data_IF_785177613037
#
_entry.id   IF_785177613037
#
_cell.length_a   1.000
_cell.length_b   1.000
_cell.length_c   1.000
_cell.angle_alpha   90.00
_cell.angle_beta   90.00
_cell.angle_gamma   90.00
#
_symmetry.space_group_name_H-M   'P 1'
#
loop_
_entity.id
_entity.type
_entity.pdbx_description
1 polymer ?
#
# COMPACT_ATOMS: atom_id res chain seq x y z
N UNK A 1 58.97 10.77 -78.56
CA UNK A 1 58.26 9.31 -78.81
C UNK A 1 57.30 9.91 -77.32
N UNK A 2 55.80 10.02 -78.02
CA UNK A 2 54.45 10.46 -77.32
C UNK A 2 53.85 8.91 -77.00
N UNK A 3 53.52 9.06 -75.28
CA UNK A 3 52.76 7.78 -75.34
C UNK A 3 50.87 8.45 -74.86
N UNK A 4 50.07 7.20 -75.57
CA UNK A 4 48.74 7.94 -75.56
C UNK A 4 48.13 7.53 -74.24
N UNK A 5 47.68 8.30 -73.77
CA UNK A 5 47.22 8.16 -72.34
C UNK A 5 45.27 7.51 -72.88
N UNK A 6 45.20 6.01 -72.47
CA UNK A 6 43.95 4.93 -72.18
C UNK A 6 43.32 5.80 -71.42
N UNK A 7 42.14 6.44 -71.69
CA UNK A 7 40.54 6.86 -70.94
C UNK A 7 39.93 5.80 -70.91
N UNK A 8 39.67 4.91 -69.63
CA UNK A 8 39.22 3.98 -69.12
C UNK A 8 37.46 4.52 -68.85
N UNK A 9 36.42 4.11 -70.01
CA UNK A 9 34.91 4.69 -69.33
C UNK A 9 34.53 3.31 -68.92
N UNK A 10 33.81 3.58 -67.39
CA UNK A 10 33.84 2.49 -66.56
C UNK A 10 32.51 1.99 -67.60
N UNK A 11 32.43 0.45 -67.71
CA UNK A 11 31.04 0.14 -68.47
C UNK A 11 29.92 0.52 -67.90
N UNK A 12 28.98 0.05 -68.82
CA UNK A 12 27.49 0.51 -68.09
C UNK A 12 27.04 -0.89 -66.59
N UNK A 13 27.57 -1.90 -67.05
CA UNK A 13 27.89 -3.20 -66.20
C UNK A 13 28.15 -2.87 -64.76
N UNK A 14 29.36 -2.21 -64.80
CA UNK A 14 29.84 -1.29 -63.40
C UNK A 14 29.20 -0.37 -62.64
N UNK A 15 28.22 0.41 -63.46
CA UNK A 15 26.99 1.48 -62.99
C UNK A 15 25.80 0.42 -62.47
N UNK A 16 25.60 -0.14 -63.02
CA UNK A 16 24.02 -0.99 -62.87
C UNK A 16 24.68 -2.03 -61.56
N UNK A 17 25.39 -2.32 -61.40
CA UNK A 17 25.87 -2.87 -60.14
C UNK A 17 26.26 -2.28 -58.94
N UNK A 18 26.58 -0.82 -59.62
CA UNK A 18 27.14 0.16 -57.89
C UNK A 18 25.66 0.32 -57.94
N UNK A 19 24.86 0.13 -58.24
CA UNK A 19 23.34 0.68 -58.35
C UNK A 19 22.30 -0.19 -57.43
N UNK A 20 22.93 -1.42 -57.99
CA UNK A 20 21.94 -2.26 -57.22
C UNK A 20 22.91 -2.65 -56.21
N UNK A 21 23.85 -2.61 -56.14
CA UNK A 21 24.05 -2.92 -54.36
C UNK A 21 24.29 -1.46 -53.46
N UNK A 22 23.61 -0.24 -54.03
CA UNK A 22 23.23 0.77 -53.32
C UNK A 22 21.59 0.71 -52.95
N UNK A 23 20.87 -0.56 -53.60
CA UNK A 23 19.74 -0.47 -53.48
C UNK A 23 19.58 -1.72 -52.31
N UNK A 24 20.56 -2.45 -52.32
CA UNK A 24 20.76 -3.48 -51.08
C UNK A 24 21.02 -3.13 -50.11
N UNK A 25 21.53 -2.00 -49.64
CA UNK A 25 22.29 -1.21 -48.48
C UNK A 25 20.91 -0.59 -48.10
N UNK A 26 20.07 -0.25 -48.91
CA UNK A 26 19.18 0.83 -48.16
C UNK A 26 17.94 -0.39 -47.70
N UNK A 27 17.89 -0.92 -48.14
CA UNK A 27 16.81 -2.34 -47.83
C UNK A 27 17.33 -2.71 -46.16
N UNK A 28 18.40 -2.77 -46.08
CA UNK A 28 18.90 -3.54 -44.93
C UNK A 28 18.93 -2.64 -43.76
N UNK A 29 18.05 -1.40 -43.71
CA UNK A 29 17.79 -0.33 -42.48
C UNK A 29 16.37 -0.56 -42.00
N UNK A 30 15.20 -1.60 -42.15
CA UNK A 30 14.10 -2.11 -41.31
C UNK A 30 14.63 -2.51 -40.39
N UNK A 31 16.06 -3.66 -40.57
CA UNK A 31 16.33 -4.55 -38.98
C UNK A 31 17.35 -3.97 -38.11
N UNK A 32 17.62 -2.84 -38.17
CA UNK A 32 18.59 -1.77 -36.95
C UNK A 32 17.45 -2.48 -35.88
N UNK A 33 18.47 -2.78 -34.43
CA UNK A 33 17.62 -2.70 -33.34
C UNK A 33 17.11 -1.45 -32.76
N UNK A 34 16.32 -1.42 -32.33
CA UNK A 34 15.48 -0.24 -31.51
C UNK A 34 15.34 -0.67 -30.30
N UNK A 35 15.28 0.38 -29.55
CA UNK A 35 14.79 0.15 -28.43
C UNK A 35 12.99 0.09 -27.89
N UNK A 36 12.75 0.30 -29.27
CA UNK A 36 11.09 0.14 -29.22
C UNK A 36 10.82 0.71 -30.15
N UNK A 37 9.22 1.21 -31.00
CA UNK A 37 8.23 1.50 -31.50
C UNK A 37 8.73 3.44 -31.25
N UNK A 38 8.68 3.90 -32.18
CA UNK A 38 8.93 5.53 -32.69
C UNK A 38 7.08 6.01 -32.34
N UNK A 39 7.01 7.52 -32.24
CA UNK A 39 5.54 8.02 -31.82
C UNK A 39 4.80 7.87 -33.49
N UNK A 40 5.42 7.65 -34.18
CA UNK A 40 4.50 7.23 -35.69
C UNK A 40 4.28 6.24 -35.61
N UNK A 41 4.88 4.92 -35.34
CA UNK A 41 4.54 3.24 -34.82
C UNK A 41 3.09 2.97 -34.20
N UNK A 42 3.63 3.87 -32.83
CA UNK A 42 2.29 3.53 -32.12
C UNK A 42 1.33 4.78 -32.44
N UNK A 43 0.96 5.44 -33.47
CA UNK A 43 -0.16 6.01 -33.88
C UNK A 43 -0.70 5.29 -34.74
N UNK A 44 0.07 4.64 -36.02
CA UNK A 44 -0.40 3.53 -36.55
C UNK A 44 -0.80 2.07 -36.12
N UNK A 45 -0.23 1.83 -35.02
CA UNK A 45 -0.64 0.90 -34.47
C UNK A 45 -2.20 0.74 -33.77
N UNK A 46 -2.74 1.97 -33.79
CA UNK A 46 -4.56 2.34 -32.92
C UNK A 46 -5.16 2.36 -34.44
N UNK A 47 -4.54 2.50 -35.73
CA UNK A 47 -5.47 2.64 -37.02
C UNK A 47 -5.16 1.34 -37.48
N UNK A 48 -4.11 0.41 -37.79
CA UNK A 48 -4.32 -0.82 -38.13
C UNK A 48 -4.76 -1.93 -37.37
N UNK A 49 -4.39 -2.30 -36.26
CA UNK A 49 -4.07 -3.66 -35.74
C UNK A 49 -4.57 -3.52 -34.09
N UNK A 50 -5.67 -2.39 -33.62
CA UNK A 50 -6.36 -2.42 -32.58
C UNK A 50 -7.07 -3.09 -31.99
N UNK A 51 -6.77 -4.46 -31.83
CA UNK A 51 -7.41 -5.74 -31.18
C UNK A 51 -8.23 -5.05 -30.35
N UNK A 52 -6.70 -4.55 -29.28
CA UNK A 52 -7.22 -3.94 -27.79
C UNK A 52 -8.17 -2.87 -27.19
N UNK A 53 -8.63 -2.53 -29.00
CA UNK A 53 -9.89 -0.76 -28.37
C UNK A 53 -8.88 0.34 -27.66
N UNK A 54 -7.43 0.26 -28.27
CA UNK A 54 -7.15 1.30 -27.35
C UNK A 54 -7.02 2.77 -28.14
N UNK A 55 -7.20 3.89 -27.31
CA UNK A 55 -6.98 5.20 -27.64
C UNK A 55 -5.46 6.02 -27.31
N UNK A 56 -5.41 6.68 -28.15
CA UNK A 56 -4.88 7.58 -28.11
C UNK A 56 -5.16 9.36 -26.95
N UNK A 57 -4.97 9.82 -26.37
CA UNK A 57 -5.75 10.92 -25.77
C UNK A 57 -4.46 11.96 -25.00
N UNK A 58 -4.62 13.17 -25.94
CA UNK A 58 -3.60 14.35 -25.58
C UNK A 58 -3.89 14.86 -23.97
N UNK A 59 -2.20 14.95 -23.44
CA UNK A 59 -3.04 15.41 -21.71
C UNK A 59 -3.35 16.69 -21.99
N UNK A 60 -4.16 17.57 -21.63
CA UNK A 60 -4.70 18.93 -21.35
C UNK A 60 -5.70 19.09 -20.36
N UNK A 61 -5.43 20.42 -20.11
CA UNK A 61 -6.41 20.95 -19.01
C UNK A 61 -7.46 20.28 -18.27
N UNK A 62 -8.62 20.50 -19.61
CA UNK A 62 -9.76 19.75 -19.11
C UNK A 62 -9.72 18.47 -18.76
N UNK A 63 -8.53 17.95 -19.10
CA UNK A 63 -9.05 15.57 -19.32
C UNK A 63 -7.81 15.91 -17.54
N UNK A 64 -7.06 16.57 -17.26
CA UNK A 64 -6.78 16.22 -15.82
C UNK A 64 -7.48 17.06 -15.29
N UNK A 65 -8.58 17.48 -15.02
CA UNK A 65 -9.58 17.76 -14.34
C UNK A 65 -10.43 17.14 -14.10
N UNK A 66 -10.85 16.68 -15.38
CA UNK A 66 -11.73 15.44 -15.60
C UNK A 66 -11.59 13.79 -14.40
N UNK A 67 -10.23 13.56 -14.73
CA UNK A 67 -9.80 12.69 -14.38
C UNK A 67 -9.35 12.33 -12.81
N UNK A 68 -8.98 13.86 -12.26
CA UNK A 68 -8.81 14.41 -11.18
C UNK A 68 -10.48 14.34 -10.33
N UNK A 69 -11.54 14.91 -10.78
CA UNK A 69 -12.60 14.83 -10.05
C UNK A 69 -13.02 13.41 -10.36
N UNK A 70 -12.62 12.51 -11.25
CA UNK A 70 -13.32 11.42 -11.38
C UNK A 70 -12.45 10.52 -10.55
N UNK A 71 -11.86 10.69 -9.91
CA UNK A 71 -10.83 9.88 -9.01
C UNK A 71 -10.65 10.45 -7.51
N UNK A 72 -11.54 11.39 -7.31
CA UNK A 72 -11.37 11.92 -5.94
C UNK A 72 -13.58 11.30 -5.83
N UNK A 73 -14.13 11.05 -6.80
CA UNK A 73 -15.37 10.81 -6.58
C UNK A 73 -15.20 9.24 -6.36
N UNK A 74 -14.17 8.73 -6.37
CA UNK A 74 -14.08 7.30 -6.99
C UNK A 74 -13.65 7.30 -5.50
N UNK A 75 -12.87 8.19 -5.25
CA UNK A 75 -12.21 7.45 -3.41
C UNK A 75 -13.97 7.93 -2.30
N UNK A 76 -14.20 8.74 -2.69
CA UNK A 76 -15.62 9.35 -1.63
C UNK A 76 -16.17 8.34 -1.58
N UNK A 77 -16.92 7.53 -3.05
CA UNK A 77 -17.57 6.29 -2.69
C UNK A 77 -17.44 4.73 -2.26
N UNK A 78 -16.28 5.26 -2.11
CA UNK A 78 -15.46 3.81 -1.07
C UNK A 78 -15.92 3.39 0.30
N UNK A 79 -16.33 2.67 0.86
CA UNK A 79 -16.39 2.20 1.87
C UNK A 79 -15.46 2.49 2.88
N UNK A 80 -15.08 3.09 4.16
CA UNK A 80 -13.98 3.40 4.60
C UNK A 80 -13.91 2.88 5.67
N UNK A 81 -12.84 3.30 6.82
CA UNK A 81 -12.90 1.82 7.90
C UNK A 81 -13.78 2.38 8.75
N UNK A 82 -14.48 4.05 9.11
CA UNK A 82 -15.00 4.76 9.83
C UNK A 82 -16.31 4.39 9.64
N UNK A 83 -16.76 3.07 8.11
CA UNK A 83 -17.79 3.13 8.47
C UNK A 83 -18.22 1.35 9.55
N UNK A 84 -17.03 1.20 9.75
CA UNK A 84 -17.16 -0.34 10.94
C UNK A 84 -17.01 0.54 12.38
N UNK A 85 -17.28 1.64 12.70
CA UNK A 85 -17.45 2.39 13.71
C UNK A 85 -18.37 1.84 14.50
N UNK A 86 -18.02 1.59 15.62
CA UNK A 86 -19.59 1.03 16.64
C UNK A 86 -18.49 1.60 18.12
N UNK A 87 -19.58 1.92 19.01
CA UNK A 87 -19.11 2.00 20.34
C UNK A 87 -19.48 0.52 21.10
N UNK A 88 -17.92 -0.06 21.89
CA UNK A 88 -17.84 -0.86 22.60
C UNK A 88 -17.52 -0.96 23.80
N UNK A 89 -17.75 -1.67 24.70
CA UNK A 89 -17.67 -1.72 26.65
C UNK A 89 -15.81 -2.27 26.65
N UNK A 90 -15.02 -1.67 26.66
CA UNK A 90 -14.07 -2.68 27.59
C UNK A 90 -13.41 -2.51 28.79
N UNK A 91 -14.66 -2.26 29.76
CA UNK A 91 -14.91 -2.20 31.51
C UNK A 91 -15.60 -3.63 31.79
N UNK A 92 -15.61 -4.04 31.01
CA UNK A 92 -16.70 -5.63 31.50
C UNK A 92 -15.82 -7.16 31.19
N UNK A 93 -16.43 -7.69 32.31
CA UNK A 93 -15.71 -8.87 32.59
C UNK A 93 -16.30 -9.67 31.43
N UNK A 94 -15.60 -10.57 30.91
CA UNK A 94 -16.18 -11.68 29.89
C UNK A 94 -15.58 -12.79 30.19
N UNK A 95 -15.95 -14.10 29.86
CA UNK A 95 -15.39 -15.58 29.90
C UNK A 95 -13.88 -15.60 29.51
N UNK A 96 -13.40 -16.31 30.79
CA UNK A 96 -11.95 -16.84 30.50
C UNK A 96 -11.04 -15.89 31.02
N UNK A 97 -11.54 -14.43 31.73
CA UNK A 97 -10.80 -13.50 32.41
C UNK A 97 -10.72 -13.93 33.51
N UNK A 98 -9.63 -13.20 34.69
CA UNK A 98 -8.89 -13.78 35.84
C UNK A 98 -9.30 -12.69 36.85
N UNK A 99 -10.22 -12.88 37.93
CA UNK A 99 -10.26 -11.87 38.91
C UNK A 99 -9.51 -12.19 39.91
N UNK A 100 -9.15 -11.23 40.51
CA UNK A 100 -8.42 -11.39 41.75
C UNK A 100 -10.19 -10.44 43.15
N UNK A 101 -10.47 -11.43 44.39
CA UNK A 101 -11.65 -11.08 44.81
C UNK A 101 -11.26 -10.97 46.26
N UNK A 102 -11.12 -9.65 47.14
CA UNK A 102 -10.60 -9.60 48.23
C UNK A 102 -11.91 -8.82 48.95
N UNK A 103 -12.76 -9.95 50.24
CA UNK A 103 -13.45 -9.37 50.75
C UNK A 103 -13.42 -9.10 52.58
N UNK A 104 -13.96 -8.33 52.40
CA UNK A 104 -13.77 -7.44 53.81
C UNK A 104 -14.56 -7.50 54.75
N UNK A 105 -14.66 -8.00 55.96
CA UNK A 105 -15.60 -8.33 56.73
C UNK A 105 -14.74 -8.08 58.20
N UNK A 106 -16.09 -7.02 59.08
CA UNK A 106 -16.04 -6.70 60.44
C UNK A 106 -16.10 -7.74 61.54
N UNK A 107 -15.73 -8.29 62.57
CA UNK A 107 -16.36 -8.68 63.57
C UNK A 107 -15.95 -10.27 63.05
N UNK A 108 -17.36 -10.97 63.43
CA UNK A 108 -16.98 -12.40 63.18
C UNK A 108 -16.96 -12.61 61.70
N UNK A 109 -15.69 -13.09 60.99
CA UNK A 109 -15.32 -13.28 60.01
C UNK A 109 -15.86 -14.78 58.97
N UNK A 110 -16.64 -15.00 58.21
CA UNK A 110 -17.10 -16.12 57.35
C UNK A 110 -15.91 -16.82 57.00
N UNK A 111 -15.05 -16.05 56.49
CA UNK A 111 -14.03 -16.85 55.79
C UNK A 111 -12.43 -17.19 56.54
N UNK A 112 -12.57 -16.50 58.14
CA UNK A 112 -11.91 -16.79 58.78
C UNK A 112 -11.16 -17.81 59.60
N UNK A 113 -10.53 -18.31 59.33
CA UNK A 113 -9.86 -19.87 60.07
C UNK A 113 -9.31 -19.12 61.81
N UNK A 114 -10.14 -20.08 62.07
CA UNK A 114 -10.54 -20.29 63.93
C UNK A 114 -9.28 -21.13 64.09
N UNK A 115 -8.19 -20.43 64.05
CA UNK A 115 -6.98 -20.92 64.48
C UNK A 115 -6.14 -20.10 65.33
N UNK A 116 -6.51 -19.55 66.06
CA UNK A 116 -6.34 -18.51 67.15
C UNK A 116 -6.46 -19.17 68.93
N UNK A 117 -5.41 -19.70 69.64
CA UNK A 117 -5.53 -20.10 70.84
C UNK A 117 -5.00 -19.04 71.59
N UNK A 118 -6.45 -18.48 72.21
CA UNK A 118 -6.19 -17.59 72.98
C UNK A 118 -7.37 -16.25 72.69
N UNK A 119 -7.91 -15.61 73.84
CA UNK A 119 -9.33 -15.03 73.42
C UNK A 119 -9.05 -13.88 73.49
N UNK A 120 -8.41 -13.04 72.08
CA UNK A 120 -8.60 -11.69 71.86
C UNK A 120 -9.18 -11.41 70.90
N UNK A 121 -10.62 -11.06 71.04
CA UNK A 121 -11.08 -10.44 69.80
C UNK A 121 -10.53 -9.47 69.16
N UNK A 122 -9.58 -9.23 68.18
CA UNK A 122 -9.19 -8.48 67.24
C UNK A 122 -10.46 -7.59 66.45
N UNK A 123 -10.67 -6.41 66.76
CA UNK A 123 -11.80 -5.67 65.97
C UNK A 123 -11.23 -5.61 64.58
N UNK A 124 -10.03 -5.84 64.31
CA UNK A 124 -9.57 -4.98 62.56
C UNK A 124 -10.09 -5.90 61.50
N UNK A 125 -10.41 -5.22 61.00
CA UNK A 125 -11.37 -5.93 59.73
C UNK A 125 -10.33 -6.96 59.12
N UNK A 126 -11.17 -8.05 58.82
CA UNK A 126 -10.46 -9.13 58.17
C UNK A 126 -10.36 -9.52 56.98
N UNK A 127 -9.38 -9.43 56.27
CA UNK A 127 -9.70 -9.82 54.82
C UNK A 127 -9.13 -11.04 54.14
N UNK A 128 -9.81 -11.34 53.11
CA UNK A 128 -9.75 -13.09 52.60
C UNK A 128 -9.92 -12.25 50.85
N UNK A 129 -8.65 -13.18 50.64
CA UNK A 129 -8.32 -12.49 48.96
C UNK A 129 -8.48 -14.30 48.40
N UNK A 130 -9.07 -13.77 47.23
CA UNK A 130 -9.41 -15.23 46.21
C UNK A 130 -8.68 -14.41 45.03
N UNK A 131 -7.09 -15.16 45.19
CA UNK A 131 -6.15 -14.20 43.78
C UNK A 131 -6.63 -14.41 42.46
N UNK A 132 -7.48 -16.19 42.05
CA UNK A 132 -6.87 -16.59 41.03
C UNK A 132 -8.47 -17.07 40.63
N UNK A 133 -9.71 -16.11 40.49
CA UNK A 133 -10.87 -16.54 40.49
C UNK A 133 -11.09 -16.31 38.53
N UNK A 134 -11.23 -17.69 38.24
CA UNK A 134 -11.74 -17.74 36.68
C UNK A 134 -13.22 -17.49 36.21
N UNK A 135 -13.44 -16.63 35.36
CA UNK A 135 -14.59 -16.56 34.94
C UNK A 135 -15.01 -17.62 34.19
N UNK A 136 -16.24 -18.73 33.64
CA UNK A 136 -16.49 -20.06 33.27
C UNK A 136 -16.87 -19.30 32.13
N UNK A 137 -16.69 -20.65 31.30
CA UNK A 137 -17.51 -20.05 29.86
C UNK A 137 -18.96 -19.64 29.59
N UNK A 138 -19.86 -19.90 30.92
CA UNK A 138 -21.02 -19.30 31.26
C UNK A 138 -21.00 -17.92 31.51
N UNK A 139 -19.63 -17.65 31.53
CA UNK A 139 -19.84 -16.40 32.53
C UNK A 139 -19.68 -16.24 34.03
N UNK A 140 -19.72 -17.02 34.86
CA UNK A 140 -20.48 -17.18 36.05
C UNK A 140 -19.02 -17.62 36.62
N UNK A 141 -19.06 -17.25 37.67
CA UNK A 141 -18.37 -17.57 39.17
C UNK A 141 -18.58 -17.68 40.41
N UNK A 142 -18.04 -18.72 40.88
CA UNK A 142 -18.37 -19.59 41.86
C UNK A 142 -17.74 -18.68 43.45
N UNK A 143 -18.32 -18.41 44.21
CA UNK A 143 -17.76 -17.95 45.48
C UNK A 143 -18.42 -18.51 46.60
N UNK A 144 -17.75 -19.16 47.83
CA UNK A 144 -18.25 -19.55 49.01
C UNK A 144 -19.27 -18.44 49.64
N UNK A 145 -19.89 -19.08 49.99
CA UNK A 145 -21.03 -18.20 50.75
C UNK A 145 -22.14 -17.67 49.96
N UNK A 146 -21.55 -17.12 48.58
CA UNK A 146 -22.54 -16.36 47.44
C UNK A 146 -23.09 -16.84 46.63
N UNK A 147 -22.99 -18.19 46.00
CA UNK A 147 -22.87 -19.38 45.27
C UNK A 147 -22.73 -18.75 43.74
N UNK A 148 -23.20 -19.04 43.00
CA UNK A 148 -22.77 -18.90 41.80
C UNK A 148 -23.39 -17.58 41.12
N UNK A 149 -22.76 -16.25 40.63
CA UNK A 149 -22.66 -15.36 39.72
C UNK A 149 -22.54 -15.09 38.71
N UNK A 150 -23.41 -14.38 37.71
CA UNK A 150 -23.30 -13.99 36.23
C UNK A 150 -22.49 -12.87 36.14
N UNK A 151 -21.35 -12.89 36.15
CA UNK A 151 -20.32 -11.62 35.75
C UNK A 151 -20.14 -11.21 34.36
N UNK A 152 -20.05 -11.81 33.68
CA UNK A 152 -20.24 -12.15 32.55
C UNK A 152 -21.04 -10.55 32.07
N UNK A 153 -20.54 -9.40 31.25
CA UNK A 153 -20.93 -8.25 30.86
C UNK A 153 -20.95 -7.18 32.02
N UNK A 154 -20.40 -7.36 32.86
CA UNK A 154 -20.74 -6.19 34.07
C UNK A 154 -19.10 -6.14 34.41
N UNK A 155 -19.26 -4.77 34.76
CA UNK A 155 -18.16 -3.99 35.80
C UNK A 155 -17.64 -4.30 36.77
N UNK A 156 -16.44 -4.49 37.22
CA UNK A 156 -16.08 -4.69 38.56
C UNK A 156 -16.86 -4.24 39.59
N UNK A 157 -17.58 -2.54 39.56
CA UNK A 157 -18.29 -2.39 40.48
C UNK A 157 -19.41 -2.85 40.65
N UNK A 158 -20.09 -3.19 39.88
CA UNK A 158 -21.53 -3.92 39.59
C UNK A 158 -21.04 -6.00 40.35
N UNK A 159 -20.18 -6.31 39.86
CA UNK A 159 -19.51 -7.49 40.48
C UNK A 159 -19.40 -7.47 41.70
N UNK A 160 -18.78 -6.32 42.64
CA UNK A 160 -18.41 -6.02 43.71
C UNK A 160 -20.04 -5.91 44.72
N UNK A 161 -20.91 -5.04 44.11
CA UNK A 161 -22.11 -4.68 43.95
C UNK A 161 -22.58 -6.19 44.55
N UNK A 162 -22.33 -7.32 43.70
CA UNK A 162 -23.55 -8.29 43.40
C UNK A 162 -23.52 -9.48 44.63
N UNK A 163 -21.74 -9.24 45.16
CA UNK A 163 -21.04 -9.81 46.01
C UNK A 163 -21.57 -9.79 46.94
N UNK A 164 -20.98 -8.32 47.51
CA UNK A 164 -22.12 -7.56 48.68
C UNK A 164 -23.60 -7.84 48.68
N UNK A 165 -24.48 -8.05 47.70
CA UNK A 165 -25.83 -8.55 47.96
C UNK A 165 -25.83 -9.92 48.60
N UNK A 166 -24.97 -10.58 48.16
CA UNK A 166 -25.05 -12.22 48.41
C UNK A 166 -24.88 -12.33 49.33
N UNK A 167 -24.01 -11.74 50.32
CA UNK A 167 -23.38 -11.79 51.66
C UNK A 167 -23.88 -11.02 52.36
N UNK A 168 -25.21 -10.11 52.06
CA UNK A 168 -25.88 -9.37 52.93
C UNK A 168 -26.97 -10.47 53.83
N UNK A 169 -26.74 -10.24 55.15
CA UNK A 169 -27.51 -11.10 56.17
C UNK A 169 -26.62 -12.73 56.79
N UNK A 170 -25.76 -12.79 55.47
CA UNK A 170 -24.95 -13.41 55.98
C UNK A 170 -23.23 -13.50 56.70
N UNK A 171 -22.42 -12.08 56.38
CA UNK A 171 -21.94 -11.73 56.82
C UNK A 171 -21.96 -9.90 57.67
N UNK A 172 -21.36 -9.26 58.88
CA UNK A 172 -21.49 -8.01 59.11
C UNK A 172 -20.34 -7.36 58.43
N UNK A 173 -21.47 -6.31 57.37
CA UNK A 173 -20.53 -5.35 56.86
C UNK A 173 -19.90 -5.65 56.00
N UNK A 174 -20.06 -6.21 55.03
CA UNK A 174 -18.95 -6.88 53.83
C UNK A 174 -18.97 -6.55 53.02
N UNK A 175 -17.49 -5.86 52.75
CA UNK A 175 -16.81 -5.03 51.47
C UNK A 175 -16.03 -5.51 50.30
N UNK A 176 -16.90 -5.69 49.04
CA UNK A 176 -15.59 -6.61 48.10
C UNK A 176 -14.93 -5.70 47.17
N UNK A 177 -14.06 -5.76 46.77
CA UNK A 177 -12.87 -5.37 45.83
C UNK A 177 -12.87 -6.43 45.27
N UNK A 178 -13.55 -5.63 43.81
CA UNK A 178 -12.69 -6.88 42.34
C UNK A 178 -11.78 -6.04 41.89
N UNK A 179 -10.62 -6.79 41.38
CA UNK A 179 -9.74 -6.70 40.50
C UNK A 179 -9.56 -6.94 39.06
N UNK A 180 -9.63 -6.77 38.08
CA UNK A 180 -9.26 -7.97 36.71
C UNK A 180 -7.93 -8.07 36.74
N UNK A 181 -6.80 -9.69 37.16
CA UNK A 181 -5.78 -9.46 37.24
C UNK A 181 -5.33 -9.79 35.24
N UNK A 182 -6.12 -10.95 34.93
CA UNK A 182 -6.15 -10.67 33.70
C UNK A 182 -7.15 -10.56 32.54
N UNK A 183 -6.86 -9.78 31.59
CA UNK A 183 -8.56 -9.57 30.58
C UNK A 183 -7.83 -10.21 29.37
N UNK A 184 -8.69 -11.35 29.28
CA UNK A 184 -8.15 -12.43 28.02
C UNK A 184 -9.48 -12.43 27.50
N UNK A 185 -10.73 -11.64 27.63
CA UNK A 185 -11.97 -11.57 26.83
C UNK A 185 -11.67 -10.02 26.16
N UNK A 186 -10.78 -9.48 26.45
CA UNK A 186 -11.20 -7.74 26.34
C UNK A 186 -9.48 -8.11 25.17
N UNK A 187 -9.74 -8.67 24.16
CA UNK A 187 -8.40 -8.71 23.39
C UNK A 187 -8.71 -8.31 22.04
N UNK A 188 -7.37 -7.62 21.30
CA UNK A 188 -7.47 -7.59 19.85
C UNK A 188 -6.19 -8.39 19.13
N UNK A 189 -6.28 -8.86 17.80
CA UNK A 189 -5.40 -9.61 17.40
C UNK A 189 -4.54 -8.60 16.27
N UNK A 190 -3.35 -8.45 16.52
CA UNK A 190 -2.53 -7.81 15.31
C UNK A 190 -1.86 -9.17 14.51
N UNK A 191 -1.81 -8.65 13.07
CA UNK A 191 -1.14 -9.89 12.49
C UNK A 191 -0.55 -9.18 11.30
N UNK A 192 0.30 -9.71 10.80
CA UNK A 192 1.07 -9.44 9.52
C UNK A 192 2.09 -9.42 9.79
N UNK A 193 2.57 -8.37 8.46
CA UNK A 193 3.93 -7.40 8.67
C UNK A 193 4.03 -6.48 9.51
N UNK A 194 3.87 -6.76 10.91
CA UNK A 194 4.15 -6.09 11.90
C UNK A 194 5.63 -6.52 12.83
N UNK A 195 5.99 -6.08 13.91
CA UNK A 195 7.31 -6.34 14.28
C UNK A 195 7.05 -7.40 15.22
N UNK A 196 5.89 -7.55 16.30
CA UNK A 196 5.42 -8.16 17.00
C UNK A 196 4.29 -8.91 16.91
N UNK A 197 3.51 -9.63 16.04
CA UNK A 197 2.11 -10.29 15.74
C UNK A 197 1.92 -10.89 17.19
N UNK A 198 0.85 -10.64 17.79
CA UNK A 198 0.10 -11.00 18.35
C UNK A 198 -1.38 -10.61 19.60
N UNK A 199 -1.51 -10.82 20.28
CA UNK A 199 -2.57 -10.65 21.18
C UNK A 199 -2.59 -9.52 21.96
N UNK A 200 -3.46 -8.13 22.05
CA UNK A 200 -2.98 -7.31 22.73
C UNK A 200 -4.18 -7.03 23.40
N UNK A 201 -4.04 -6.86 24.92
CA UNK A 201 -5.49 -6.71 25.83
C UNK A 201 -5.72 -4.86 25.39
N UNK A 202 -7.04 -4.78 25.36
CA UNK A 202 -7.46 -3.67 25.17
C UNK A 202 -7.57 -3.22 26.74
N UNK A 203 -7.63 -1.81 27.04
CA UNK A 203 -7.84 -1.29 28.69
C UNK A 203 -8.45 0.16 28.31
N UNK A 204 -8.93 -0.07 29.94
CA UNK A 204 -9.86 1.44 29.84
C UNK A 204 -9.58 3.02 29.18
N UNK A 205 -8.25 3.15 28.57
CA UNK A 205 -7.58 3.93 27.73
C UNK A 205 -7.89 4.00 26.48
N UNK A 206 -9.21 2.71 26.06
CA UNK A 206 -9.61 3.18 24.69
C UNK A 206 -9.24 2.94 23.55
N UNK A 207 -8.30 1.93 23.37
CA UNK A 207 -6.95 2.32 22.47
C UNK A 207 -7.70 2.15 21.04
N UNK A 208 -7.25 2.72 20.10
CA UNK A 208 -7.62 2.54 18.63
C UNK A 208 -6.71 2.08 17.97
N UNK A 209 -7.44 1.86 16.67
CA UNK A 209 -5.97 1.04 15.42
C UNK A 209 -4.94 1.47 15.55
N UNK A 210 -4.67 2.68 15.34
CA UNK A 210 -3.04 3.10 15.31
C UNK A 210 -2.18 2.59 16.62
N UNK A 211 -3.11 2.70 17.64
CA UNK A 211 -2.63 2.38 18.94
C UNK A 211 -1.67 0.64 18.95
N UNK A 212 -2.88 -0.01 18.70
CA UNK A 212 -2.73 -1.52 18.92
C UNK A 212 -1.72 -1.41 17.54
N UNK A 213 -2.07 -1.03 16.26
CA UNK A 213 -0.27 -1.26 15.38
C UNK A 213 1.08 -1.01 16.13
N UNK A 214 0.90 0.07 16.94
CA UNK A 214 1.95 0.72 17.79
C UNK A 214 2.31 0.03 18.59
N UNK A 215 1.61 -0.76 19.36
CA UNK A 215 1.59 -1.30 20.67
C UNK A 215 2.25 -2.80 19.58
N UNK A 216 2.14 -3.38 18.40
CA UNK A 216 2.81 -4.55 17.71
C UNK A 216 4.19 -3.66 17.37
N UNK A 217 4.46 -2.76 17.95
CA UNK A 217 6.15 -2.42 17.22
C UNK A 217 6.00 -1.48 16.03
N UNK A 218 4.40 -1.50 15.72
CA UNK A 218 4.53 -0.69 14.19
C UNK A 218 4.55 -1.61 12.92
N UNK A 219 4.37 -1.05 11.64
CA UNK A 219 4.66 -1.96 10.50
C UNK A 219 6.25 -2.11 10.47
N UNK A 220 6.58 -2.96 9.56
CA UNK A 220 7.66 -3.68 8.91
C UNK A 220 8.10 -2.86 7.77
N UNK A 221 7.00 -2.57 6.81
CA UNK A 221 7.20 -1.60 5.89
C UNK A 221 6.89 -0.22 5.69
N UNK A 222 7.31 0.57 4.76
CA UNK A 222 6.95 2.25 5.02
C UNK A 222 5.32 2.03 4.99
N UNK A 223 4.73 3.04 5.46
CA UNK A 223 3.14 2.69 5.55
C UNK A 223 2.40 3.35 4.17
N UNK A 224 3.34 3.77 3.64
CA UNK A 224 2.70 3.80 1.56
C UNK A 224 2.79 2.67 1.15
N UNK A 225 3.51 1.78 1.71
CA UNK A 225 3.48 -0.11 1.22
C UNK A 225 2.70 -1.07 2.01
N UNK A 226 2.11 0.02 2.62
CA UNK A 226 1.34 -1.66 3.77
C UNK A 226 -0.25 -0.56 3.77
N UNK A 227 -0.97 -2.10 3.81
CA UNK A 227 -2.37 -1.94 3.68
C UNK A 227 -2.53 -2.63 4.75
N UNK A 228 -3.49 -1.71 5.98
CA UNK A 228 -4.19 -2.38 6.82
C UNK A 228 -5.59 -3.03 6.66
N UNK A 229 -5.98 -4.50 6.90
CA UNK A 229 -6.71 -4.70 6.57
C UNK A 229 -7.83 -5.27 8.29
N UNK A 230 -8.52 -4.36 8.32
CA UNK A 230 -9.56 -4.32 9.33
C UNK A 230 -10.72 -5.08 9.43
N UNK A 231 -10.93 -6.23 10.13
CA UNK A 231 -11.96 -7.14 10.43
C UNK A 231 -12.59 -6.68 11.82
N UNK A 232 -14.26 -6.68 11.51
CA UNK A 232 -14.77 -6.65 12.39
C UNK A 232 -16.27 -7.47 13.21
N UNK A 233 -16.37 -8.43 13.57
CA UNK A 233 -17.11 -9.49 13.31
C UNK A 233 -17.22 -10.23 11.62
N UNK A 234 -18.06 -10.04 10.84
CA UNK A 234 -18.17 -10.86 9.78
C UNK A 234 -17.55 -9.72 8.54
N UNK A 235 -17.52 -8.59 9.03
CA UNK A 235 -17.04 -7.46 7.86
C UNK A 235 -15.62 -6.82 7.87
N UNK A 236 -15.04 -6.78 6.42
CA UNK A 236 -13.52 -6.35 6.59
C UNK A 236 -13.89 -5.72 5.59
N UNK A 237 -12.37 -4.34 5.98
CA UNK A 237 -12.45 -3.29 5.05
C UNK A 237 -10.60 -3.31 5.03
N UNK A 238 -10.24 -2.65 3.87
CA UNK A 238 -8.90 -2.28 3.43
C UNK A 238 -8.68 -0.74 3.30
N UNK A 239 -7.60 -0.39 4.20
CA UNK A 239 -7.11 1.14 3.68
C UNK A 239 -5.50 1.25 4.03
N UNK A 240 -4.84 1.83 3.40
CA UNK A 240 -3.77 2.33 3.11
C UNK A 240 -2.99 2.74 4.71
N UNK A 241 -1.83 2.12 4.97
CA UNK A 241 -1.46 3.04 6.38
C UNK A 241 -1.34 4.73 6.44
N UNK A 242 -1.23 4.87 5.64
CA UNK A 242 -0.37 6.28 4.85
C UNK A 242 -1.48 7.01 5.21
N UNK A 243 -2.49 6.34 4.68
CA UNK A 243 -3.77 7.14 4.75
C UNK A 243 -4.79 7.36 6.20
N UNK A 244 -4.52 6.58 7.09
CA UNK A 244 -4.97 6.67 8.63
C UNK A 244 -4.54 7.67 9.39
N UNK A 245 -4.86 8.71 9.93
CA UNK A 245 -4.67 9.78 10.78
C UNK A 245 -5.09 9.51 12.09
N UNK A 246 -3.93 9.63 12.97
CA UNK A 246 -4.59 9.73 14.11
C UNK A 246 -4.97 10.40 14.77
N UNK A 247 -6.07 9.71 15.26
CA UNK A 247 -7.59 10.34 15.49
C UNK A 247 -8.57 10.58 15.08
N UNK A 248 -8.36 10.88 13.96
CA UNK A 248 -9.58 11.04 13.00
C UNK A 248 -10.58 9.51 12.82
N UNK A 249 -11.60 9.76 12.12
CA UNK A 249 -12.78 8.65 12.07
C UNK A 249 -12.13 6.97 11.32
N UNK A 250 -11.41 7.47 10.13
CA UNK A 250 -11.15 6.03 10.48
C UNK A 250 -9.69 5.51 11.34
N UNK A 251 -9.26 6.46 11.89
CA UNK A 251 -8.50 5.52 13.72
C UNK A 251 -9.10 4.86 14.36
N UNK A 252 -9.73 3.87 14.10
CA UNK A 252 -11.01 3.64 14.66
C UNK A 252 -11.01 2.92 16.40
N UNK A 253 -11.93 3.57 17.24
CA UNK A 253 -11.41 2.64 18.24
C UNK A 253 -11.90 1.01 17.98
N UNK A 254 -11.04 0.36 19.22
CA UNK A 254 -10.96 -1.35 19.27
C UNK A 254 -11.95 -1.62 20.36
N UNK A 255 -12.43 -2.64 19.55
CA UNK A 255 -13.57 -3.63 20.73
C UNK A 255 -12.26 -4.88 20.99
N UNK A 256 -13.42 -5.82 21.93
CA UNK A 256 -13.11 -6.82 21.65
C UNK A 256 -13.18 -7.80 20.73
N UNK A 257 -12.12 -8.59 20.14
CA UNK A 257 -12.44 -9.95 19.26
C UNK A 257 -12.37 -8.93 17.66
N UNK A 258 -11.80 -7.41 17.73
CA UNK A 258 -10.99 -6.84 16.31
C UNK A 258 -9.76 -7.55 15.88
N UNK A 259 -9.44 -7.66 14.49
CA UNK A 259 -8.76 -8.45 14.05
C UNK A 259 -8.36 -7.58 13.22
N UNK A 260 -6.75 -6.67 13.37
CA UNK A 260 -6.12 -5.97 12.16
C UNK A 260 -4.79 -7.00 11.69
N UNK A 261 -4.95 -7.15 10.27
CA UNK A 261 -3.91 -7.35 9.54
C UNK A 261 -3.05 -6.44 8.93
N UNK A 262 -1.91 -6.93 8.45
CA UNK A 262 -1.00 -5.70 7.99
C UNK A 262 -0.23 -6.20 6.91
N UNK A 263 -0.56 -6.10 5.33
CA UNK A 263 0.02 -6.83 4.15
C UNK A 263 0.87 -5.40 3.41
N UNK A 264 1.66 -6.13 3.38
CA UNK A 264 2.37 -5.72 1.86
C UNK A 264 2.25 -5.29 0.72
N UNK A 265 1.86 -4.35 0.22
CA UNK A 265 1.58 -4.22 -0.87
C UNK A 265 1.99 -2.81 -2.15
N UNK A 266 2.63 -2.68 -2.18
CA UNK A 266 3.92 -1.70 -3.06
C UNK A 266 3.10 -1.10 -4.04
N UNK A 267 3.06 -0.21 -4.65
CA UNK A 267 2.79 0.54 -6.10
C UNK A 267 3.64 0.57 -6.49
N UNK A 268 4.01 0.46 -7.81
CA UNK A 268 4.89 0.76 -9.03
C UNK A 268 4.24 1.19 -9.76
N UNK A 269 5.32 1.91 -10.95
CA UNK A 269 5.15 2.04 -12.34
C UNK A 269 6.46 1.39 -12.76
N UNK A 270 6.49 1.31 -14.73
CA UNK A 270 7.27 0.64 -15.21
C UNK A 270 7.72 1.93 -16.34
N UNK A 271 8.92 2.04 -16.22
CA UNK A 271 9.39 2.93 -17.31
C UNK A 271 10.77 2.48 -18.42
N UNK A 272 10.45 2.54 -19.79
CA UNK A 272 10.27 1.65 -20.83
C UNK A 272 11.18 2.94 -22.12
N UNK A 273 11.57 2.65 -23.06
CA UNK A 273 11.82 3.53 -24.16
C UNK A 273 13.19 4.26 -24.53
N UNK A 274 13.10 5.31 -24.83
CA UNK A 274 14.37 6.36 -24.60
C UNK A 274 14.08 7.35 -23.34
N UNK A 275 14.29 6.62 -22.43
CA UNK A 275 14.68 7.07 -20.95
C UNK A 275 15.81 6.68 -20.68
N UNK A 276 16.42 7.26 -19.88
CA UNK A 276 17.57 7.45 -18.49
C UNK A 276 17.38 5.92 -18.06
N UNK A 277 16.71 5.31 -17.96
CA UNK A 277 16.59 4.31 -16.74
C UNK A 277 15.16 3.49 -17.31
N UNK A 278 15.87 2.12 -17.44
CA UNK A 278 14.36 1.45 -17.85
C UNK A 278 13.99 0.18 -16.90
N UNK A 279 13.06 0.50 -15.62
CA UNK A 279 12.84 0.15 -14.57
C UNK A 279 11.56 -0.16 -14.29
N UNK A 280 11.52 -0.91 -13.49
CA UNK A 280 10.96 -0.65 -12.28
C UNK A 280 10.30 -0.28 -10.99
N UNK A 281 9.83 1.13 -10.85
CA UNK A 281 10.20 2.22 -10.12
C UNK A 281 8.84 2.31 -8.81
N UNK A 282 9.11 2.21 -7.56
CA UNK A 282 8.41 2.19 -6.32
C UNK A 282 7.90 3.62 -6.22
N UNK A 283 6.40 3.47 -5.44
CA UNK A 283 6.11 4.98 -5.22
C UNK A 283 6.67 5.95 -4.39
N UNK A 284 7.21 5.05 -3.39
CA UNK A 284 7.82 5.78 -2.00
C UNK A 284 6.98 6.71 -1.20
N UNK A 285 6.16 7.42 -2.35
CA UNK A 285 5.17 8.39 -1.74
C UNK A 285 3.82 8.37 -1.62
N UNK A 286 2.95 8.75 -1.09
CA UNK A 286 1.37 8.43 -1.33
C UNK A 286 0.89 8.69 -2.50
N UNK A 287 1.72 9.69 -3.35
CA UNK A 287 0.99 10.02 -4.24
C UNK A 287 2.30 10.34 -5.69
N UNK A 288 2.02 9.88 -7.19
CA UNK A 288 3.19 10.02 -7.70
C UNK A 288 2.73 11.07 -8.63
N UNK A 289 3.24 12.11 -8.96
CA UNK A 289 2.74 12.84 -10.60
C UNK A 289 3.57 12.50 -11.93
N UNK A 290 3.57 12.60 -12.71
CA UNK A 290 3.59 12.22 -13.92
C UNK A 290 5.07 13.01 -14.23
N UNK A 291 5.54 14.00 -13.72
CA UNK A 291 6.67 15.33 -14.32
C UNK A 291 7.34 14.34 -13.03
N UNK A 292 7.12 13.91 -12.22
CA UNK A 292 7.74 13.50 -11.15
C UNK A 292 8.35 11.23 -11.62
N UNK A 293 7.84 10.70 -12.08
CA UNK A 293 7.70 9.49 -12.47
C UNK A 293 8.55 9.81 -13.75
N UNK A 294 8.53 10.71 -14.89
CA UNK A 294 9.51 10.85 -15.95
C UNK A 294 10.76 11.60 -15.30
N UNK A 295 10.69 12.07 -14.46
CA UNK A 295 12.02 12.68 -13.50
C UNK A 295 13.11 11.05 -12.87
N UNK A 296 12.28 10.52 -12.10
CA UNK A 296 12.98 8.97 -11.47
C UNK A 296 13.37 8.15 -12.77
N UNK A 297 12.47 8.43 -13.99
CA UNK A 297 13.18 7.59 -14.88
C UNK A 297 14.15 7.70 -15.61
N UNK A 298 14.50 9.25 -15.02
CA UNK A 298 15.88 9.98 -15.76
C UNK A 298 15.60 10.91 -17.29
N UNK A 299 13.94 11.22 -17.51
CA UNK A 299 13.62 12.14 -18.61
C UNK A 299 13.95 11.42 -19.74
N UNK A 300 13.45 12.24 -20.86
CA UNK A 300 13.92 11.82 -22.28
C UNK A 300 15.51 11.96 -22.27
N UNK A 301 16.15 10.67 -23.12
CA UNK A 301 17.58 10.90 -23.68
C UNK A 301 17.72 11.45 -24.82
N UNK A 302 18.25 13.03 -24.30
CA UNK A 302 18.36 13.92 -25.52
C UNK A 302 18.60 13.56 -26.86
N UNK A 303 20.00 12.57 -27.24
CA UNK A 303 20.31 12.07 -28.27
C UNK A 303 18.86 10.51 -29.11
N UNK A 304 18.23 10.55 -27.87
CA UNK A 304 17.28 9.12 -29.05
C UNK A 304 16.04 9.67 -28.22
N UNK A 305 15.63 9.87 -27.70
CA UNK A 305 14.11 10.75 -27.42
C UNK A 305 13.68 11.30 -28.17
N UNK A 306 12.03 11.35 -28.25
CA UNK A 306 11.25 12.11 -29.04
C UNK A 306 10.47 12.62 -27.90
N UNK A 307 10.94 13.78 -27.52
CA UNK A 307 10.31 14.56 -25.93
C UNK A 307 8.62 15.07 -26.62
N UNK A 308 8.72 15.22 -27.83
CA UNK A 308 7.07 15.36 -28.14
C UNK A 308 5.92 14.25 -27.82
N UNK A 309 6.34 12.78 -27.16
CA UNK A 309 5.71 11.60 -27.52
C UNK A 309 6.08 10.73 -26.34
N UNK A 310 5.72 11.00 -24.94
CA UNK A 310 6.15 10.34 -23.45
C UNK A 310 4.84 10.26 -23.66
N UNK A 311 4.52 8.85 -23.93
CA UNK A 311 3.06 7.87 -23.19
C UNK A 311 3.39 7.04 -22.13
N UNK A 312 1.82 7.18 -21.67
CA UNK A 312 1.10 6.48 -20.12
C UNK A 312 0.42 5.60 -20.43
N UNK A 313 0.65 4.35 -20.59
CA UNK A 313 -0.19 3.46 -20.83
C UNK A 313 -1.05 2.79 -19.28
N UNK A 314 -2.69 3.06 -19.61
CA UNK A 314 -2.81 2.40 -18.34
C UNK A 314 -4.53 1.69 -18.84
N UNK A 315 -4.87 1.03 -17.98
CA UNK A 315 -5.97 0.35 -18.01
C UNK A 315 -7.15 1.23 -17.14
N UNK A 316 -8.06 2.16 -17.83
CA UNK A 316 -9.12 2.80 -16.84
C UNK A 316 -10.53 2.46 -16.71
N UNK A 317 -10.91 2.69 -15.75
CA UNK A 317 -12.01 2.19 -15.50
C UNK A 317 -13.59 3.04 -16.84
N UNK A 318 -14.05 2.22 -17.36
CA UNK A 318 -14.74 2.38 -18.47
C UNK A 318 -15.98 3.56 -18.34
N UNK A 319 -16.89 2.97 -17.21
CA UNK A 319 -17.47 4.47 -16.45
C UNK A 319 -17.69 3.99 -15.17
N UNK A 320 -17.82 4.85 -14.16
CA UNK A 320 -17.99 4.75 -12.70
C UNK A 320 -18.94 3.46 -12.58
N UNK A 321 -18.43 2.51 -11.93
CA UNK A 321 -18.92 1.13 -11.34
C UNK A 321 -19.51 0.03 -12.36
N UNK A 322 -18.89 -0.01 -13.55
CA UNK A 322 -19.17 -1.01 -14.51
C UNK A 322 -18.19 -2.34 -14.64
N UNK A 323 -17.09 -2.12 -13.41
CA UNK A 323 -16.35 -3.02 -13.46
C UNK A 323 -15.25 -3.54 -14.40
N UNK A 324 -15.78 -2.44 -15.92
CA UNK A 324 -14.79 -3.04 -16.78
C UNK A 324 -13.77 -2.18 -17.41
N UNK A 325 -12.09 -2.41 -17.66
CA UNK A 325 -11.20 -1.56 -17.48
C UNK A 325 -10.75 -1.39 -19.43
N UNK A 326 -10.57 -0.30 -19.58
CA UNK A 326 -10.01 0.01 -20.81
C UNK A 326 -8.62 0.33 -20.93
N UNK A 327 -8.30 -0.25 -22.29
CA UNK A 327 -6.56 0.24 -22.33
C UNK A 327 -6.61 1.70 -22.88
N UNK A 328 -6.09 2.59 -22.56
CA UNK A 328 -5.90 4.17 -22.95
C UNK A 328 -4.37 4.54 -22.67
N UNK A 329 -4.18 5.14 -23.63
CA UNK A 329 -2.68 5.91 -24.00
C UNK A 329 -2.98 7.24 -24.26
N UNK A 330 -1.98 7.61 -22.88
CA UNK A 330 -2.03 9.42 -22.68
C UNK A 330 -0.39 9.61 -22.81
N UNK A 331 -1.02 10.65 -23.90
CA UNK A 331 0.30 11.55 -24.41
C UNK A 331 0.46 12.68 -23.60
N UNK A 332 1.69 13.06 -23.15
CA UNK A 332 2.38 14.23 -22.91
C UNK A 332 3.47 14.81 -23.95
N UNK A 333 3.23 16.00 -24.45
CA UNK A 333 4.35 16.81 -25.43
C UNK A 333 4.92 17.49 -24.41
N UNK A 334 6.06 17.09 -24.38
CA UNK A 334 7.66 17.84 -23.44
C UNK A 334 8.16 19.02 -24.06
N UNK A 335 7.80 19.28 -25.56
CA UNK A 335 7.76 20.06 -25.98
C UNK A 335 7.00 21.76 -25.68
N UNK A 336 6.02 21.94 -25.04
CA UNK A 336 4.89 22.66 -24.69
C UNK A 336 5.15 22.90 -23.34
N UNK A 337 5.51 24.39 -22.83
CA UNK A 337 5.75 24.56 -21.45
C UNK A 337 4.46 24.49 -20.62
N UNK A 338 3.16 24.29 -21.21
CA UNK A 338 2.31 23.98 -20.48
C UNK A 338 2.26 22.48 -20.16
N UNK A 339 2.63 21.39 -20.35
CA UNK A 339 2.97 20.31 -20.00
C UNK A 339 3.47 19.89 -18.81
N UNK A 340 4.75 20.80 -18.59
CA UNK A 340 5.04 20.68 -17.30
C UNK A 340 4.10 21.10 -16.00
N UNK A 341 3.46 21.62 -16.44
CA UNK A 341 1.99 22.18 -15.12
C UNK A 341 1.03 20.87 -15.48
N UNK A 342 1.01 20.58 -16.49
CA UNK A 342 -0.47 19.45 -16.88
C UNK A 342 0.47 18.08 -15.93
N UNK A 343 1.47 17.67 -16.14
CA UNK A 343 2.55 16.50 -15.53
C UNK A 343 2.08 16.40 -14.34
N UNK A 344 2.71 18.11 -13.46
CA UNK A 344 2.72 18.18 -12.09
C UNK A 344 1.48 17.63 -11.27
N UNK A 345 0.29 17.78 -12.37
CA UNK A 345 -0.84 17.76 -11.78
C UNK A 345 -1.65 15.86 -12.00
N UNK A 346 -0.94 15.52 -13.09
CA UNK A 346 -1.54 14.65 -13.55
C UNK A 346 -0.65 13.24 -12.79
N UNK A 347 -1.99 12.00 -11.66
CA UNK A 347 -1.13 11.22 -10.98
C UNK A 347 -1.32 9.86 -11.80
N UNK A 348 0.33 9.46 -11.36
CA UNK A 348 0.58 8.10 -11.84
C UNK A 348 -0.37 7.24 -10.95
N UNK A 349 -0.49 6.16 -11.49
CA UNK A 349 -1.10 4.84 -10.52
C UNK A 349 -0.01 4.15 -10.47
N UNK A 350 -0.53 2.94 -10.04
CA UNK A 350 -0.51 1.45 -9.95
C UNK A 350 -0.30 0.70 -10.93
N UNK A 351 1.24 0.23 -11.56
CA UNK A 351 1.07 -0.37 -12.96
C UNK A 351 1.31 0.57 -13.92
N UNK A 352 1.06 1.80 -14.44
CA UNK A 352 1.31 2.55 -15.13
C UNK A 352 2.75 1.74 -15.69
N UNK A 353 2.68 1.91 -17.26
CA UNK A 353 3.84 2.25 -17.55
C UNK A 353 3.98 3.26 -18.55
N UNK A 354 5.40 3.94 -18.10
CA UNK A 354 5.58 5.63 -19.21
C UNK A 354 6.36 4.59 -20.25
N UNK A 355 6.01 5.16 -20.99
CA UNK A 355 7.35 4.87 -22.05
C UNK A 355 7.40 6.12 -23.50
N UNK A 356 8.63 6.36 -23.27
CA UNK A 356 9.77 7.66 -24.18
C UNK A 356 9.94 7.08 -25.45
N UNK A 357 8.74 7.84 -26.59
CA UNK A 357 9.24 7.28 -27.55
C UNK A 357 10.62 7.65 -28.33
N UNK A 358 11.32 6.45 -29.06
CA UNK A 358 13.02 6.98 -30.08
C UNK A 358 12.09 8.12 -30.73
N UNK A 359 12.81 9.05 -31.35
CA UNK A 359 12.38 10.02 -32.17
C UNK A 359 12.52 8.97 -33.69
N UNK A 360 12.35 9.62 -34.70
CA UNK A 360 12.07 9.13 -35.82
C UNK A 360 13.93 9.25 -36.69
N UNK A 361 14.56 9.76 -35.85
CA UNK A 361 16.27 10.16 -36.51
C UNK A 361 16.82 9.11 -36.17
N UNK A 362 16.55 8.22 -35.35
CA UNK A 362 17.86 7.52 -34.72
C UNK A 362 17.75 6.27 -35.56
N UNK A 363 16.94 5.81 -36.35
CA UNK A 363 17.56 4.77 -37.25
C UNK A 363 18.99 5.36 -37.96
N UNK A 364 18.17 6.27 -39.26
CA UNK A 364 19.52 6.67 -39.93
C UNK A 364 20.45 7.12 -39.08
N UNK A 365 20.46 7.95 -37.93
CA UNK A 365 21.71 8.45 -37.12
C UNK A 365 22.92 6.97 -36.66
N UNK A 366 22.07 5.80 -36.20
CA UNK A 366 22.97 4.97 -36.15
C UNK A 366 23.42 4.64 -37.17
N UNK A 367 22.42 3.96 -38.12
CA UNK A 367 23.20 3.80 -39.61
C UNK A 367 24.59 4.78 -40.14
N UNK A 368 24.55 5.66 -39.47
CA UNK A 368 25.82 6.82 -39.99
C UNK A 368 26.83 6.47 -38.91
N UNK A 369 26.70 6.29 -37.96
CA UNK A 369 27.83 5.91 -37.03
C UNK A 369 28.51 4.22 -37.19
N UNK A 370 27.37 3.62 -37.08
CA UNK A 370 28.13 2.26 -38.34
C UNK A 370 28.61 2.31 -39.07
N UNK A 371 28.60 3.11 -39.84
CA UNK A 371 29.36 3.51 -41.57
C UNK A 371 30.27 4.37 -40.89
N UNK A 372 30.64 5.35 -40.20
CA UNK A 372 31.52 6.01 -39.62
C UNK A 372 32.60 4.69 -39.15
N UNK A 373 32.11 3.88 -37.50
CA UNK A 373 32.88 2.94 -36.98
C UNK A 373 33.22 2.17 -38.25
N UNK A 374 33.02 1.73 -39.16
CA UNK A 374 33.31 0.75 -39.79
C UNK A 374 34.73 1.58 -41.00
N UNK A 375 34.58 2.58 -41.43
CA UNK A 375 35.17 3.21 -42.30
C UNK A 375 36.38 4.07 -41.43
N UNK A 376 36.29 4.62 -40.22
CA UNK A 376 37.11 4.91 -39.21
C UNK A 376 38.52 4.59 -39.73
N UNK A 377 38.81 3.26 -39.04
CA UNK A 377 40.62 2.37 -39.38
C UNK A 377 41.16 3.27 -41.04
N UNK A 378 40.17 3.21 -41.91
CA UNK A 378 40.92 3.42 -43.23
C UNK A 378 41.32 4.66 -43.61
N UNK A 379 40.08 5.32 -42.95
CA UNK A 379 41.05 7.23 -42.52
C UNK A 379 41.94 7.64 -41.82
N UNK A 380 41.97 6.80 -40.81
CA UNK A 380 43.08 6.87 -40.26
C UNK A 380 45.05 6.10 -40.75
N UNK A 381 43.97 5.23 -41.56
CA UNK A 381 45.57 4.31 -41.98
C UNK A 381 46.00 5.41 -43.44
N UNK A 382 44.76 6.01 -43.87
CA UNK A 382 45.21 7.08 -45.33
C UNK A 382 46.39 8.21 -44.53
N UNK A 383 46.30 8.58 -43.03
CA UNK A 383 47.22 10.00 -42.64
C UNK A 383 48.22 9.03 -41.98
N UNK A 384 48.65 7.99 -41.95
CA UNK A 384 49.81 7.62 -41.51
C UNK A 384 50.88 7.54 -42.49
N UNK A 385 50.40 7.08 -43.64
CA UNK A 385 51.19 6.55 -45.14
C UNK A 385 51.34 8.17 -45.79
N UNK A 386 50.92 9.09 -45.51
CA UNK A 386 51.63 10.92 -46.23
C UNK A 386 52.75 11.07 -44.69
#
# INVERSE_FOLDING_TARGET
MSIPAVSLTPSTHARAFAALSGLALLAGCAALPSSGPTAGEIRRGVEDQNELGFKIVDINGPLVEQINARDAAADAAQPTLSSLAREGRNDVVGPGDLLSIGIYEVGISLFGTSGGVGGVMDPAARAQTFPDVVVDRDGTISLPYVGRLQVAGHTTAEIQSMIIRGLKGKSQSPQALVAIKQAISSTVYVAGDVHQPGRYNLTLQRERLLDAIALAGGATNSAEDTVVRFNRGSQFLEERLGRIRAGAADDLMLIPGDRIELLKRPRSFISLGATGKVEQTAFETGEVSLAEAVARAGGPTDAVADPSAVFLFRYDPAAPGNGTEKPVIYRLNLLQPASYFLSQRFVVRDKDVIYIANAAANRPAKMVNIINQLFSPFVTARAITR
#
